data_IF_854591780402
#
_entry.id   IF_854591780402
#
_cell.length_a   1.000
_cell.length_b   1.000
_cell.length_c   1.000
_cell.angle_alpha   90.00
_cell.angle_beta   90.00
_cell.angle_gamma   90.00
#
_symmetry.space_group_name_H-M   'P 1'
#
loop_
_entity.id
_entity.type
_entity.pdbx_description
1 polymer ?
#
# COMPACT_ATOMS: atom_id res chain seq x y z
N UNK A 1 9.75 -20.35 -5.03
CA UNK A 1 8.76 -19.60 -5.00
C UNK A 1 8.90 -19.52 -3.40
N UNK A 2 8.51 -18.18 -2.73
CA UNK A 2 9.07 -17.79 -1.45
C UNK A 2 8.09 -18.93 -0.09
N UNK A 3 8.61 -18.69 0.85
CA UNK A 3 7.77 -19.85 1.96
C UNK A 3 6.90 -18.37 2.27
N UNK A 4 7.02 -17.80 2.55
CA UNK A 4 6.42 -16.46 3.46
C UNK A 4 6.97 -14.87 2.82
N UNK A 5 6.18 -13.86 2.01
CA UNK A 5 6.62 -12.93 1.75
C UNK A 5 5.89 -11.90 2.67
N UNK A 6 6.68 -10.94 3.36
CA UNK A 6 6.23 -9.63 4.19
C UNK A 6 6.31 -8.30 3.75
N UNK A 7 5.23 -7.67 4.03
CA UNK A 7 4.83 -6.42 2.40
C UNK A 7 5.66 -4.91 4.16
N UNK A 8 6.87 -4.74 4.10
CA UNK A 8 7.47 -3.41 4.79
C UNK A 8 8.47 -4.09 6.17
N UNK A 9 9.43 -3.46 6.61
CA UNK A 9 10.73 -3.68 6.84
C UNK A 9 10.72 -2.36 8.30
N UNK A 10 9.48 -2.05 8.70
CA UNK A 10 9.23 -1.26 10.07
C UNK A 10 9.35 -2.58 10.93
N UNK A 11 9.20 -2.29 12.48
CA UNK A 11 8.81 -3.14 13.49
C UNK A 11 8.07 -4.30 13.56
N UNK A 12 6.65 -4.26 13.06
CA UNK A 12 6.13 -5.34 12.74
C UNK A 12 7.16 -6.64 11.72
N UNK A 13 7.28 -5.84 10.14
CA UNK A 13 7.49 -6.63 9.40
C UNK A 13 8.88 -7.59 9.98
N UNK A 14 9.73 -6.64 10.22
CA UNK A 14 10.88 -7.38 10.85
C UNK A 14 10.99 -8.14 11.83
N UNK A 15 10.12 -8.25 13.09
CA UNK A 15 9.77 -8.81 14.02
C UNK A 15 9.09 -10.01 13.22
N UNK A 16 8.16 -10.31 12.53
CA UNK A 16 7.53 -11.46 11.60
C UNK A 16 8.54 -11.96 11.25
N UNK A 17 9.52 -11.24 10.57
CA UNK A 17 10.44 -12.30 9.94
C UNK A 17 11.64 -13.00 10.66
N UNK A 18 11.76 -12.24 11.71
CA UNK A 18 13.18 -12.89 12.75
C UNK A 18 12.15 -14.29 13.10
N UNK A 19 10.92 -14.12 13.95
CA UNK A 19 10.39 -14.98 14.21
C UNK A 19 9.67 -16.40 13.39
N UNK A 20 9.83 -16.13 11.97
CA UNK A 20 9.17 -17.06 10.75
C UNK A 20 10.68 -17.66 10.41
N UNK A 21 11.74 -16.89 10.29
CA UNK A 21 13.45 -17.47 10.38
C UNK A 21 13.62 -18.52 11.48
N UNK A 22 13.50 -18.29 12.51
CA UNK A 22 13.44 -18.71 13.44
C UNK A 22 12.35 -20.38 13.51
N UNK A 23 11.41 -19.81 13.01
CA UNK A 23 10.60 -21.04 12.68
C UNK A 23 11.19 -22.29 11.15
N UNK A 24 12.54 -22.12 11.11
CA UNK A 24 13.32 -22.69 10.04
C UNK A 24 12.89 -22.48 8.73
N UNK A 25 12.12 -21.14 7.98
CA UNK A 25 11.09 -20.56 6.99
C UNK A 25 12.04 -19.72 6.38
N UNK A 26 12.22 -19.34 5.28
CA UNK A 26 13.20 -18.44 4.52
C UNK A 26 12.00 -17.54 4.24
N UNK A 27 11.74 -16.54 4.94
CA UNK A 27 11.06 -15.41 4.49
C UNK A 27 11.70 -14.33 3.77
N UNK A 28 10.90 -13.49 2.57
CA UNK A 28 11.73 -12.35 1.60
C UNK A 28 10.63 -11.32 2.21
N UNK A 29 11.53 -10.47 2.69
CA UNK A 29 10.95 -8.85 3.56
C UNK A 29 11.01 -7.36 2.33
N UNK A 30 9.95 -7.15 1.96
CA UNK A 30 9.69 -6.43 0.78
C UNK A 30 10.13 -5.36 1.29
N UNK A 31 10.92 -3.90 1.32
CA UNK A 31 10.76 -2.71 2.05
C UNK A 31 10.91 -1.72 1.03
N UNK A 32 10.34 -0.50 1.71
CA UNK A 32 10.44 0.61 0.65
C UNK A 32 10.05 2.18 1.53
N UNK A 33 11.41 1.67 2.54
CA UNK A 33 11.71 2.86 2.77
C UNK A 33 11.71 2.75 4.36
N UNK A 34 11.93 3.81 5.33
CA UNK A 34 11.51 3.80 6.86
C UNK A 34 10.35 3.71 7.23
N UNK A 35 9.78 4.30 6.85
CA UNK A 35 7.86 4.34 6.70
C UNK A 35 7.79 5.72 8.19
N UNK A 36 6.87 5.04 9.10
CA UNK A 36 6.41 6.08 10.37
C UNK A 36 7.56 6.65 11.30
N UNK A 37 8.67 5.51 11.26
CA UNK A 37 9.84 5.24 12.02
C UNK A 37 10.40 7.19 11.77
N UNK A 38 10.56 7.33 10.63
CA UNK A 38 11.03 8.72 10.35
C UNK A 38 10.66 9.47 10.76
N UNK A 39 9.66 9.81 10.86
CA UNK A 39 8.98 10.95 12.03
C UNK A 39 9.81 10.95 13.56
N UNK A 40 10.00 9.65 14.13
CA UNK A 40 10.15 9.91 15.51
C UNK A 40 11.87 9.68 16.04
N UNK A 41 12.03 11.41 16.31
CA UNK A 41 13.34 12.38 16.74
C UNK A 41 13.66 11.49 17.93
N UNK A 42 12.64 10.57 18.81
CA UNK A 42 13.31 10.21 20.33
C UNK A 42 12.07 9.04 20.86
N UNK A 43 12.48 7.93 20.65
CA UNK A 43 12.12 6.70 21.10
C UNK A 43 12.55 6.53 22.42
N UNK A 44 11.99 6.21 23.49
CA UNK A 44 12.88 6.01 24.98
C UNK A 44 11.77 5.37 26.09
N UNK A 45 10.19 4.49 25.38
CA UNK A 45 9.30 3.94 25.91
C UNK A 45 9.75 2.60 25.51
N UNK A 46 10.19 2.16 24.47
CA UNK A 46 10.49 0.70 23.99
C UNK A 46 11.26 -0.12 25.03
N UNK A 47 10.69 -1.60 25.17
CA UNK A 47 11.66 -1.91 26.17
C UNK A 47 13.19 -2.40 25.97
N UNK A 48 13.88 -2.45 26.48
CA UNK A 48 15.68 -3.23 26.01
C UNK A 48 16.67 -2.06 25.44
N UNK A 49 15.89 -0.37 25.86
CA UNK A 49 16.77 0.61 25.43
C UNK A 49 17.74 1.05 26.25
N UNK A 50 18.99 0.78 26.05
CA UNK A 50 20.05 1.31 27.06
C UNK A 50 20.09 3.25 27.16
N UNK A 51 19.69 3.89 25.45
CA UNK A 51 19.51 5.41 25.71
C UNK A 51 18.31 5.48 24.94
N UNK A 52 17.65 6.18 24.58
CA UNK A 52 16.90 6.76 23.70
C UNK A 52 17.06 6.62 22.21
N UNK A 53 17.21 6.16 21.29
CA UNK A 53 16.81 6.40 20.09
C UNK A 53 15.98 6.97 18.95
N UNK A 54 16.54 7.62 17.78
CA UNK A 54 15.57 7.96 17.27
C UNK A 54 14.93 6.85 16.46
N UNK A 55 13.92 6.84 15.55
CA UNK A 55 13.43 5.84 14.84
C UNK A 55 14.02 5.50 13.49
N UNK A 56 15.30 6.16 13.69
CA UNK A 56 16.20 5.61 12.28
C UNK A 56 17.21 4.90 12.50
N UNK A 57 17.77 5.23 13.76
CA UNK A 57 18.69 4.10 14.80
C UNK A 57 17.61 2.61 14.86
N UNK A 58 16.88 2.88 15.65
CA UNK A 58 15.97 1.51 15.93
C UNK A 58 15.87 0.96 14.11
N UNK A 59 15.16 1.60 12.88
CA UNK A 59 15.14 0.80 11.88
C UNK A 59 16.43 0.15 11.44
N UNK A 60 17.48 0.71 11.37
CA UNK A 60 18.47 0.23 11.11
C UNK A 60 19.43 -0.85 11.82
N UNK A 61 18.83 -1.08 13.48
CA UNK A 61 19.15 -1.96 14.14
C UNK A 61 17.98 -2.94 14.02
N UNK A 62 17.01 -3.05 13.38
CA UNK A 62 16.05 -3.84 12.75
C UNK A 62 16.45 -4.80 11.61
N UNK A 63 16.77 -4.04 10.74
CA UNK A 63 17.28 -4.32 9.21
C UNK A 63 18.27 -4.94 9.58
N UNK A 64 19.57 -4.76 10.24
CA UNK A 64 20.72 -5.78 10.52
C UNK A 64 20.74 -6.49 11.25
N UNK A 65 19.43 -6.67 11.92
CA UNK A 65 19.13 -8.17 12.69
C UNK A 65 18.48 -8.97 12.25
N UNK A 66 17.79 -8.44 10.92
CA UNK A 66 17.18 -9.33 10.14
C UNK A 66 18.50 -9.96 9.45
N UNK A 67 19.10 -8.39 8.84
CA UNK A 67 20.49 -9.50 7.65
C UNK A 67 21.15 -10.50 8.72
N UNK A 68 21.83 -10.25 9.96
CA UNK A 68 22.56 -11.36 10.24
C UNK A 68 21.90 -12.85 10.73
N UNK A 69 20.35 -12.65 10.57
CA UNK A 69 19.93 -13.80 10.88
C UNK A 69 19.78 -14.27 8.66
N UNK A 70 20.04 -13.75 8.13
CA UNK A 70 19.57 -14.50 6.82
C UNK A 70 18.67 -14.04 6.16
N UNK A 71 18.21 -13.07 6.71
CA UNK A 71 16.65 -12.62 6.04
C UNK A 71 17.03 -12.13 4.74
N UNK A 72 16.46 -12.35 3.45
CA UNK A 72 16.19 -12.20 1.92
C UNK A 72 15.63 -10.34 2.13
N UNK A 73 16.37 -9.01 2.38
CA UNK A 73 15.48 -7.89 2.01
C UNK A 73 15.76 -7.47 1.06
N UNK A 74 14.36 -7.33 0.22
CA UNK A 74 14.34 -6.09 -1.45
C UNK A 74 13.93 -5.31 -1.05
N UNK A 75 14.99 -3.92 -1.72
CA UNK A 75 14.14 -2.75 -1.95
C UNK A 75 13.05 -2.86 -2.74
N UNK A 76 12.03 -2.65 -2.80
CA UNK A 76 10.75 -2.57 -3.86
C UNK A 76 9.39 -2.15 -3.13
N UNK A 77 9.03 -1.88 -4.58
CA UNK A 77 7.29 -1.22 -4.15
C UNK A 77 6.67 -2.29 -4.18
N UNK A 78 5.69 -3.05 -3.27
CA UNK A 78 4.33 -3.28 -4.01
C UNK A 78 3.85 -2.73 -4.94
N UNK A 79 2.96 -3.45 -5.62
CA UNK A 79 1.82 -2.64 -6.54
C UNK A 79 0.82 -3.39 -6.10
N UNK A 80 0.85 -4.54 -6.37
CA UNK A 80 -0.47 -5.30 -5.98
C UNK A 80 -0.39 -7.00 -5.61
N UNK A 81 -1.00 -7.70 -5.33
CA UNK A 81 -1.52 -8.68 -5.19
C UNK A 81 -1.92 -9.87 -5.49
N UNK A 82 -2.23 -10.99 -6.50
CA UNK A 82 -2.73 -11.93 -6.69
C UNK A 82 -2.76 -12.99 -6.42
N UNK A 83 -4.32 -14.03 -6.59
CA UNK A 83 -4.35 -15.49 -6.35
C UNK A 83 -5.01 -14.87 -4.79
N UNK A 84 -5.48 -16.63 -4.50
CA UNK A 84 -5.87 -16.52 -3.42
C UNK A 84 -4.77 -18.21 -2.85
N UNK A 85 -4.76 -19.04 -3.11
CA UNK A 85 -4.13 -20.14 -2.61
C UNK A 85 -2.70 -20.02 -2.83
N UNK A 86 -2.34 -19.84 -4.00
CA UNK A 86 -0.96 -19.00 -4.39
C UNK A 86 -0.74 -17.54 -4.67
N UNK A 87 0.08 -16.68 -3.82
CA UNK A 87 -0.11 -15.34 -3.81
C UNK A 87 1.02 -14.82 -4.83
N UNK A 88 0.53 -14.32 -5.77
CA UNK A 88 1.47 -13.42 -6.67
C UNK A 88 1.75 -11.95 -6.02
N UNK A 89 2.90 -11.85 -5.95
CA UNK A 89 3.04 -10.15 -4.82
C UNK A 89 3.90 -9.20 -6.54
N UNK A 90 3.02 -8.68 -7.14
CA UNK A 90 3.82 -7.67 -7.97
C UNK A 90 4.42 -6.81 -7.39
N UNK A 91 6.03 -6.47 -7.73
CA UNK A 91 6.41 -5.52 -7.64
C UNK A 91 7.25 -4.52 -8.24
N UNK A 92 8.07 -3.29 -8.39
CA UNK A 92 8.98 -2.62 -9.33
C UNK A 92 10.32 -3.23 -9.12
N UNK A 93 10.72 -4.41 -8.41
CA UNK A 93 11.83 -5.62 -8.67
C UNK A 93 10.92 -6.40 -9.59
N UNK A 94 10.06 -6.94 -9.94
CA UNK A 94 9.72 -8.04 -10.37
C UNK A 94 8.41 -8.93 -9.58
N UNK A 95 7.75 -10.29 -9.91
CA UNK A 95 6.69 -10.72 -9.66
C UNK A 95 7.56 -11.74 -8.29
N UNK A 96 6.82 -12.16 -7.24
CA UNK A 96 7.23 -12.98 -6.22
C UNK A 96 6.44 -14.39 -5.93
N UNK A 97 6.17 -15.20 -5.90
CA UNK A 97 5.40 -16.34 -6.03
C UNK A 97 5.50 -16.72 -4.15
N UNK A 98 4.48 -16.73 -3.52
CA UNK A 98 4.20 -17.31 -2.25
C UNK A 98 3.23 -18.28 -1.97
N UNK A 99 3.17 -18.77 -0.99
CA UNK A 99 1.63 -19.35 -0.01
C UNK A 99 1.56 -18.32 1.20
N UNK A 100 2.06 -17.69 1.63
CA UNK A 100 1.42 -17.00 2.90
C UNK A 100 2.18 -15.10 2.69
N UNK A 101 1.12 -14.56 2.97
CA UNK A 101 1.80 -13.06 2.67
C UNK A 101 1.66 -12.43 4.63
N UNK A 102 2.56 -11.77 4.79
CA UNK A 102 1.96 -10.55 6.10
C UNK A 102 2.14 -9.02 5.21
N UNK A 103 0.46 -8.34 5.64
CA UNK A 103 1.17 -7.04 5.57
C UNK A 103 1.64 -6.58 6.97
N UNK A 104 2.45 -5.19 6.26
CA UNK A 104 3.01 -4.99 7.53
C UNK A 104 3.27 -3.41 7.33
N UNK A 105 2.82 -2.65 6.46
CA UNK A 105 3.36 -1.58 5.96
C UNK A 105 2.98 0.02 6.75
N UNK A 106 2.29 -0.66 8.09
CA UNK A 106 2.20 0.59 8.80
C UNK A 106 0.85 1.18 8.86
N UNK A 107 0.47 2.34 9.13
CA UNK A 107 -0.98 2.98 9.49
C UNK A 107 -1.32 3.62 7.97
N UNK A 108 -2.38 3.79 8.09
CA UNK A 108 -3.69 4.42 6.65
C UNK A 108 -2.29 5.62 6.50
N UNK A 109 -2.23 6.00 5.30
CA UNK A 109 -1.98 7.33 4.57
C UNK A 109 -3.61 7.81 4.72
N UNK A 110 -3.09 9.08 5.21
CA UNK A 110 -4.44 10.41 4.68
C UNK A 110 -4.84 10.12 3.96
N UNK A 111 -6.17 10.31 3.02
CA UNK A 111 -6.07 11.03 2.14
C UNK A 111 -5.80 12.10 1.90
N UNK A 112 -5.46 12.60 0.12
CA UNK A 112 -4.91 14.39 0.14
C UNK A 112 -6.03 15.14 0.48
N UNK A 113 -5.72 16.04 1.32
CA UNK A 113 -6.36 17.04 1.23
C UNK A 113 -6.70 18.00 -0.03
N UNK A 114 -7.61 17.34 -0.91
CA UNK A 114 -8.32 17.80 -2.21
C UNK A 114 -9.82 17.60 -1.86
N UNK A 115 -9.83 18.81 -1.66
CA UNK A 115 -12.11 19.23 -2.05
C UNK A 115 -12.79 17.85 -2.49
N UNK A 116 -13.63 17.36 -2.22
CA UNK A 116 -14.60 16.59 -2.85
C UNK A 116 -13.73 15.14 -3.28
N UNK A 117 -12.69 14.67 -2.59
CA UNK A 117 -12.73 13.28 -2.40
C UNK A 117 -13.38 12.57 -1.42
N UNK A 118 -13.60 13.03 -0.15
CA UNK A 118 -13.98 12.92 0.80
C UNK A 118 -15.59 12.75 0.75
N UNK A 119 -16.29 13.73 0.14
CA UNK A 119 -17.87 13.90 -0.38
C UNK A 119 -18.13 12.39 -1.46
N UNK A 120 -17.19 12.61 -2.45
CA UNK A 120 -17.35 11.61 -3.35
C UNK A 120 -16.62 10.04 -3.54
N UNK A 121 -16.32 9.61 -2.18
CA UNK A 121 -16.07 8.66 -1.68
C UNK A 121 -17.07 7.61 -1.78
N UNK A 122 -16.90 6.36 -2.57
CA UNK A 122 -18.29 5.30 -3.16
C UNK A 122 -19.05 6.24 -4.04
N UNK A 123 -18.70 7.72 -4.19
CA UNK A 123 -19.72 8.23 -5.37
C UNK A 123 -18.57 8.15 -6.63
N UNK A 124 -17.93 8.06 -7.18
CA UNK A 124 -17.17 7.85 -8.29
C UNK A 124 -15.83 8.42 -7.17
N UNK A 125 -15.33 8.45 -6.43
CA UNK A 125 -13.49 8.07 -5.98
C UNK A 125 -13.51 7.10 -5.29
N UNK A 126 -12.55 6.04 -5.98
CA UNK A 126 -12.11 4.95 -5.68
C UNK A 126 -10.79 4.39 -5.23
N UNK A 127 -10.51 4.02 -4.29
CA UNK A 127 -8.80 3.79 -3.86
C UNK A 127 -8.17 2.48 -4.72
N UNK A 128 -9.07 1.71 -5.34
CA UNK A 128 -8.66 0.07 -5.46
C UNK A 128 -9.09 0.41 -7.46
N UNK A 129 -8.27 -0.01 -8.10
CA UNK A 129 -8.70 -0.01 -9.99
C UNK A 129 -9.38 -1.48 -10.07
N UNK A 130 -8.55 -2.13 -9.27
CA UNK A 130 -8.82 -3.79 -9.48
C UNK A 130 -10.66 -4.13 -8.86
N UNK A 131 -11.14 -3.15 -8.10
CA UNK A 131 -12.12 -3.81 -7.17
C UNK A 131 -13.26 -3.00 -7.97
N UNK A 132 -13.09 -1.80 -8.39
CA UNK A 132 -13.57 -1.00 -9.15
C UNK A 132 -14.03 -0.67 -11.08
N UNK A 133 -12.97 -0.81 -11.48
CA UNK A 133 -13.06 -0.82 -13.15
C UNK A 133 -14.16 -1.16 -13.67
N UNK A 134 -14.79 -2.01 -13.60
CA UNK A 134 -16.12 -2.55 -14.04
C UNK A 134 -16.63 -1.65 -13.67
N UNK A 135 -17.26 -0.96 -12.79
CA UNK A 135 -18.35 0.28 -13.06
C UNK A 135 -18.10 1.01 -13.82
N UNK A 136 -16.99 1.28 -14.44
CA UNK A 136 -16.04 2.17 -15.09
C UNK A 136 -15.85 2.06 -16.74
N UNK A 137 -16.51 0.64 -17.05
CA UNK A 137 -16.30 0.32 -18.68
C UNK A 137 -16.64 0.98 -19.58
N UNK A 138 -15.79 1.06 -20.55
CA UNK A 138 -16.29 2.27 -21.41
C UNK A 138 -16.42 3.84 -20.89
N UNK A 139 -15.67 4.57 -19.70
CA UNK A 139 -15.95 5.94 -18.95
C UNK A 139 -14.46 6.59 -19.25
N UNK A 140 -14.54 7.68 -18.91
CA UNK A 140 -13.22 8.47 -19.00
C UNK A 140 -13.44 8.26 -17.04
N UNK A 141 -11.93 8.33 -17.36
CA UNK A 141 -11.39 7.99 -15.55
C UNK A 141 -9.92 8.65 -15.37
N UNK A 142 -9.89 9.06 -14.18
CA UNK A 142 -8.56 9.94 -13.58
C UNK A 142 -8.12 9.09 -12.59
N UNK A 143 -6.94 9.01 -12.88
CA UNK A 143 -6.05 8.39 -11.73
C UNK A 143 -4.79 9.51 -10.88
N UNK A 144 -5.27 9.93 -9.66
CA UNK A 144 -4.64 10.86 -8.81
C UNK A 144 -3.27 9.94 -8.34
N UNK A 145 -1.89 10.16 -8.72
CA UNK A 145 -1.08 10.18 -8.33
C UNK A 145 0.62 10.02 -9.35
N UNK A 146 1.76 9.97 -8.38
CA UNK A 146 2.69 10.36 -9.35
C UNK A 146 3.94 9.25 -9.59
N UNK A 147 3.70 8.27 -8.94
CA UNK A 147 4.84 7.35 -8.71
C UNK A 147 4.24 5.83 -9.69
N UNK A 148 5.13 5.20 -9.62
CA UNK A 148 4.37 3.57 -10.16
C UNK A 148 3.47 2.75 -9.72
N UNK A 149 3.12 3.26 -8.37
CA UNK A 149 1.81 2.63 -7.73
C UNK A 149 0.26 3.35 -9.25
N UNK A 150 0.15 4.56 -9.00
CA UNK A 150 -0.44 5.25 -9.82
C UNK A 150 -0.63 4.90 -11.29
N UNK A 151 1.12 4.79 -11.71
CA UNK A 151 1.24 3.98 -13.10
C UNK A 151 0.99 2.58 -13.35
N UNK A 152 0.48 1.70 -12.25
CA UNK A 152 0.13 0.37 -12.31
C UNK A 152 -0.90 0.25 -12.11
N UNK A 153 -2.03 1.05 -11.42
CA UNK A 153 -3.47 1.48 -11.38
C UNK A 153 -4.25 1.64 -12.50
N UNK A 154 -3.45 2.73 -13.07
CA UNK A 154 -3.92 3.19 -14.24
C UNK A 154 -4.02 2.60 -15.54
N UNK A 155 -2.63 1.46 -15.29
CA UNK A 155 -2.72 0.38 -16.48
C UNK A 155 -3.60 -0.84 -16.12
N UNK A 156 -4.25 -1.12 -15.25
CA UNK A 156 -5.56 -1.90 -15.01
C UNK A 156 -6.70 -1.45 -15.31
N UNK A 157 -7.14 0.37 -15.44
CA UNK A 157 -8.18 0.88 -15.70
C UNK A 157 -8.49 0.59 -17.42
N UNK A 158 -6.85 0.72 -18.05
CA UNK A 158 -7.19 1.33 -19.25
C UNK A 158 -7.51 -0.19 -20.18
N UNK A 159 -7.31 -1.14 -19.10
CA UNK A 159 -7.89 -2.22 -19.78
C UNK A 159 -9.55 -2.62 -20.09
N UNK A 160 -10.07 -1.69 -19.48
CA UNK A 160 -11.38 -1.67 -19.25
C UNK A 160 -12.54 0.04 -19.60
N UNK A 161 -11.52 0.56 -19.61
CA UNK A 161 -12.06 2.38 -19.76
C UNK A 161 -12.36 2.68 -21.34
N UNK A 162 -12.62 3.58 -21.48
CA UNK A 162 -12.12 4.48 -22.76
C UNK A 162 -11.38 5.28 -22.78
N UNK A 163 -10.56 6.37 -21.48
CA UNK A 163 -9.86 6.45 -21.18
C UNK A 163 -8.91 6.50 -19.76
N UNK A 164 -7.87 6.82 -19.89
CA UNK A 164 -7.07 6.84 -18.13
C UNK A 164 -6.29 8.25 -18.21
N UNK A 165 -6.55 9.15 -17.74
CA UNK A 165 -5.37 10.53 -17.22
C UNK A 165 -5.11 10.06 -15.78
N UNK A 166 -3.38 10.64 -16.25
CA UNK A 166 -2.68 10.30 -14.46
C UNK A 166 -2.27 12.28 -13.73
N UNK A 167 -3.02 12.33 -12.88
CA UNK A 167 -3.25 13.70 -12.58
C UNK A 167 -2.04 13.54 -10.96
N UNK A 168 -0.84 14.14 -11.53
CA UNK A 168 0.41 14.54 -10.37
C UNK A 168 0.09 15.02 -9.61
N UNK A 169 -1.13 15.93 -9.16
CA UNK A 169 -0.98 16.80 -8.77
C UNK A 169 -0.32 18.03 -7.88
N UNK A 170 0.74 18.98 -9.31
CA UNK A 170 1.40 19.37 -9.25
C UNK A 170 2.99 19.02 -8.51
N UNK A 171 2.94 17.64 -8.61
CA UNK A 171 4.20 16.89 -8.54
C UNK A 171 4.64 16.36 -9.79
N UNK A 172 6.41 16.63 -9.58
CA UNK A 172 6.82 15.57 -10.78
C UNK A 172 6.68 14.03 -11.15
N UNK A 173 6.33 13.70 -11.99
CA UNK A 173 6.42 12.25 -12.80
C UNK A 173 7.86 11.40 -11.85
N UNK A 174 7.09 10.23 -11.12
CA UNK A 174 8.43 9.58 -10.86
C UNK A 174 7.84 7.99 -11.22
N UNK A 175 7.78 8.34 -12.81
CA UNK A 175 7.32 6.63 -12.88
C UNK A 175 9.21 6.11 -13.58
N UNK A 176 8.97 4.76 -13.11
CA UNK A 176 10.38 3.98 -13.19
C UNK A 176 10.46 3.55 -14.99
N UNK A 177 9.43 3.95 -15.74
CA UNK A 177 9.55 2.78 -16.95
C UNK A 177 8.75 4.35 -17.95
N UNK A 178 8.78 3.78 -19.08
CA UNK A 178 8.16 4.97 -20.54
C UNK A 178 6.29 4.08 -20.17
N UNK A 179 5.49 4.73 -20.85
CA UNK A 179 4.33 4.47 -20.87
C UNK A 179 3.45 5.43 -21.71
N UNK A 180 2.39 4.63 -22.29
CA UNK A 180 1.37 5.37 -23.14
C UNK A 180 0.12 6.13 -22.73
N UNK A 181 0.46 6.11 -21.60
CA UNK A 181 -0.89 6.89 -20.78
C UNK A 181 -0.60 8.48 -20.42
N UNK A 182 -1.91 9.19 -20.88
CA UNK A 182 -1.81 10.85 -20.48
C UNK A 182 -1.20 11.27 -19.05
N UNK A 183 -0.71 11.86 -18.39
CA UNK A 183 -0.19 12.48 -17.95
C UNK A 183 -0.15 14.06 -17.46
N UNK A 184 -1.78 14.82 -16.69
CA UNK A 184 -1.68 15.80 -16.04
C UNK A 184 -0.65 16.33 -15.07
N UNK A 185 0.26 17.19 -14.92
CA UNK A 185 1.05 17.49 -13.95
C UNK A 185 0.69 19.07 -12.66
N UNK A 186 -0.36 19.74 -13.63
CA UNK A 186 -1.39 20.88 -13.11
C UNK A 186 -1.49 20.22 -11.52
N UNK A 187 -2.01 20.82 -10.60
CA UNK A 187 -2.36 21.00 -9.36
C UNK A 187 -3.63 21.03 -9.66
N UNK A 188 -4.57 20.33 -8.73
CA UNK A 188 -5.32 19.86 -8.32
C UNK A 188 -6.22 20.70 -7.19
N UNK A 189 -7.38 21.92 -7.69
CA UNK A 189 -8.04 22.70 -6.75
C UNK A 189 -9.48 21.71 -6.30
N UNK A 190 -10.06 20.78 -6.97
CA UNK A 190 -11.16 20.37 -6.83
C UNK A 190 -11.22 18.89 -7.21
N UNK A 191 -12.34 17.68 -6.78
CA UNK A 191 -13.07 17.22 -7.77
C UNK A 191 -14.26 17.13 -7.13
N UNK A 192 -14.96 17.65 -8.37
CA UNK A 192 -16.40 17.62 -8.76
C UNK A 192 -17.63 16.74 -9.16
N UNK A 193 -18.53 17.43 -8.67
CA UNK A 193 -19.58 16.67 -9.43
C UNK A 193 -21.03 16.72 -8.88
N UNK A 194 -21.97 16.07 -9.14
CA UNK A 194 -23.47 16.16 -8.24
C UNK A 194 -23.69 15.21 -7.25
N UNK A 195 -24.48 14.10 -7.73
CA UNK A 195 -24.96 12.94 -6.72
C UNK A 195 -23.39 11.86 -6.79
N UNK A 196 -22.91 11.95 -8.14
CA UNK A 196 -21.45 10.99 -8.11
C UNK A 196 -20.59 12.44 -8.88
N UNK A 197 -18.87 11.85 -9.19
CA UNK A 197 -17.64 12.91 -9.46
C UNK A 197 -18.62 12.83 -11.15
N UNK A 198 -18.55 14.34 -11.76
CA UNK A 198 -18.32 14.80 -13.02
C UNK A 198 -16.32 14.98 -13.45
N UNK A 199 -15.88 15.29 -12.95
CA UNK A 199 -14.90 15.88 -13.17
C UNK A 199 -13.59 16.20 -12.21
N UNK A 200 -12.64 16.53 -12.66
CA UNK A 200 -11.60 17.08 -12.00
C UNK A 200 -11.52 18.48 -12.37
N UNK A 201 -11.51 19.53 -11.25
CA UNK A 201 -10.99 21.37 -11.30
C UNK A 201 -9.49 21.47 -10.95
N UNK A 202 -8.40 21.96 -11.80
CA UNK A 202 -6.97 22.42 -11.47
C UNK A 202 -7.02 23.60 -11.08
N UNK A 203 -6.33 24.48 -10.67
CA UNK A 203 -5.72 25.45 -10.49
C UNK A 203 -5.04 26.03 -11.06
N UNK A 204 -5.78 27.73 -11.84
CA UNK A 204 -5.42 28.12 -12.74
C UNK A 204 -3.90 28.97 -11.98
N UNK A 205 -2.83 28.78 -13.33
CA UNK A 205 -1.15 29.01 -13.16
C UNK A 205 -1.57 30.71 -13.60
N UNK A 206 -1.60 31.39 -12.70
CA UNK A 206 -1.53 32.57 -12.45
C UNK A 206 -0.44 33.55 -13.30
N UNK A 207 0.73 33.09 -13.14
CA UNK A 207 2.02 33.28 -14.57
C UNK A 207 1.69 33.34 -15.80
N UNK A 208 0.26 32.74 -16.16
CA UNK A 208 0.34 31.95 -17.75
C UNK A 208 -1.38 32.84 -18.37
N UNK A 209 -1.17 34.15 -17.72
CA UNK A 209 -2.31 35.11 -17.96
C UNK A 209 -2.74 35.48 -19.81
N UNK A 210 -1.96 34.93 -20.54
CA UNK A 210 -2.19 35.12 -21.61
C UNK A 210 -3.28 34.16 -22.58
N UNK A 211 -3.84 33.26 -22.00
CA UNK A 211 -4.88 32.29 -22.73
C UNK A 211 -5.81 32.21 -21.72
N UNK A 212 -6.58 32.89 -21.57
CA UNK A 212 -7.85 33.23 -21.20
C UNK A 212 -8.77 31.52 -21.48
N UNK A 213 -8.68 30.87 -22.08
CA UNK A 213 -9.51 29.85 -22.68
C UNK A 213 -9.16 28.59 -22.26
N UNK A 214 -7.51 27.91 -21.11
CA UNK A 214 -7.45 27.04 -20.79
C UNK A 214 -8.64 26.17 -19.93
N UNK A 215 -9.23 25.23 -20.28
CA UNK A 215 -10.61 24.70 -19.82
C UNK A 215 -9.57 24.61 -17.97
N UNK A 216 -10.54 25.09 -16.98
CA UNK A 216 -9.15 24.16 -15.64
C UNK A 216 -10.24 23.45 -15.50
N UNK A 217 -10.96 22.55 -15.66
CA UNK A 217 -12.24 21.54 -15.73
C UNK A 217 -11.94 20.93 -16.61
N UNK A 218 -11.68 19.02 -16.40
CA UNK A 218 -11.29 18.34 -16.85
C UNK A 218 -12.69 17.27 -16.85
N UNK A 219 -13.40 16.90 -17.08
CA UNK A 219 -14.24 15.91 -17.08
C UNK A 219 -13.77 14.44 -16.87
N UNK A 220 -14.24 13.57 -15.79
CA UNK A 220 -14.03 12.17 -15.55
C UNK A 220 -14.97 11.85 -14.72
N UNK A 221 -15.47 10.48 -15.38
CA UNK A 221 -16.66 9.90 -14.62
C UNK A 221 -16.27 8.63 -13.11
N UNK A 222 -15.48 8.87 -12.98
CA UNK A 222 -14.87 8.47 -11.64
C UNK A 222 -13.39 8.57 -11.65
N UNK A 223 -12.54 8.79 -10.04
CA UNK A 223 -11.83 9.35 -9.65
C UNK A 223 -10.69 8.08 -9.02
N UNK A 224 -9.77 7.87 -9.42
CA UNK A 224 -8.87 6.79 -8.51
C UNK A 224 -7.56 7.24 -7.87
N UNK A 225 -7.89 7.35 -6.54
CA UNK A 225 -6.79 7.74 -5.48
C UNK A 225 -5.71 6.66 -5.50
N UNK A 226 -4.43 7.09 -6.39
CA UNK A 226 -3.31 6.05 -5.81
C UNK A 226 -1.68 7.04 -5.55
N UNK A 227 -2.28 7.71 -4.29
CA UNK A 227 -1.17 8.07 -3.92
C UNK A 227 0.04 7.31 -2.94
N UNK A 228 1.66 7.97 -3.62
CA UNK A 228 2.84 6.97 -3.21
C UNK A 228 2.59 5.39 -3.45
N UNK A 229 2.27 4.87 -2.32
CA UNK A 229 2.28 3.02 -2.32
C UNK A 229 1.33 2.42 -2.25
N UNK A 230 1.00 1.08 -2.50
CA UNK A 230 -0.10 0.29 -1.98
C UNK A 230 0.39 -0.11 -0.55
N UNK A 231 -0.84 0.44 0.35
CA UNK A 231 -0.31 0.54 1.74
C UNK A 231 -1.17 -1.04 2.19
N UNK A 232 -1.32 -1.70 3.28
CA UNK A 232 -1.65 -2.83 3.53
C UNK A 232 -3.11 -2.60 3.56
N UNK A 233 -3.74 -1.63 3.86
CA UNK A 233 -5.16 -1.83 3.67
C UNK A 233 -5.41 -1.80 2.20
N UNK A 234 -5.30 -1.39 1.89
CA UNK A 234 -5.44 -0.83 -0.06
C UNK A 234 -5.34 -2.50 -0.62
N UNK A 235 -4.33 -3.05 0.04
CA UNK A 235 -3.64 -4.42 -0.35
C UNK A 235 -4.77 -5.36 -0.32
N UNK A 236 -5.30 -5.40 1.17
CA UNK A 236 -6.01 -6.23 2.36
C UNK A 236 -7.49 -5.98 1.08
N UNK A 237 -8.04 -4.50 0.76
CA UNK A 237 -9.36 -4.70 0.27
C UNK A 237 -9.25 -5.30 -1.09
N UNK A 238 -8.27 -5.42 -1.85
CA UNK A 238 -7.62 -5.87 -3.56
C UNK A 238 -7.95 -7.23 -2.92
N UNK A 239 -7.38 -7.84 -2.24
CA UNK A 239 -7.94 -9.47 -1.63
C UNK A 239 -8.92 -9.67 -1.07
N UNK A 240 -10.23 -9.14 -0.93
CA UNK A 240 -11.26 -9.04 -0.30
C UNK A 240 -11.35 -9.37 1.22
N UNK A 241 -10.38 -9.01 1.96
CA UNK A 241 -9.89 -9.07 3.40
C UNK A 241 -10.89 -8.26 3.92
N UNK A 242 -11.99 -8.60 4.89
CA UNK A 242 -12.26 -7.20 5.87
C UNK A 242 -11.51 -6.57 6.30
N UNK A 243 -12.27 -5.48 6.40
CA UNK A 243 -11.73 -4.18 7.36
C UNK A 243 -12.69 -4.02 8.50
N UNK A 244 -12.36 -3.36 9.30
CA UNK A 244 -12.88 -2.68 10.72
C UNK A 244 -13.79 -1.55 10.08
N UNK A 245 -14.59 -0.69 10.93
CA UNK A 245 -15.64 0.25 10.51
C UNK A 245 -14.59 1.56 10.65
N UNK A 246 -13.03 1.34 11.10
CA UNK A 246 -12.16 2.42 10.89
C UNK A 246 -11.45 2.26 9.74
N UNK A 247 -11.91 1.04 9.03
CA UNK A 247 -10.71 0.80 8.04
C UNK A 247 -9.81 0.14 7.83
N UNK A 248 -9.35 -0.20 9.22
CA UNK A 248 -8.28 -0.98 9.32
C UNK A 248 -8.00 -2.03 8.97
N UNK A 249 -6.86 -2.96 8.72
CA UNK A 249 -7.24 -4.53 8.27
C UNK A 249 -7.74 -5.41 9.36
N UNK A 250 -9.02 -6.04 9.16
CA UNK A 250 -9.47 -6.84 10.22
C UNK A 250 -8.76 -8.16 10.61
N UNK A 251 -8.14 -8.50 11.52
CA UNK A 251 -7.65 -9.91 12.59
C UNK A 251 -8.11 -10.62 13.36
N UNK A 252 -7.75 -11.56 13.54
CA UNK A 252 -8.04 -12.16 14.57
C UNK A 252 -6.92 -12.61 15.26
N UNK A 253 -7.23 -13.07 16.72
CA UNK A 253 -6.01 -13.08 17.79
C UNK A 253 -4.87 -13.94 17.62
N UNK A 254 -4.48 -14.26 15.95
CA UNK A 254 -3.51 -14.94 15.70
C UNK A 254 -3.08 -14.05 14.13
N UNK A 255 -3.15 -12.93 14.17
CA UNK A 255 -3.10 -12.34 13.06
C UNK A 255 -3.24 -12.64 12.01
N UNK A 256 -4.54 -13.50 11.74
CA UNK A 256 -5.33 -14.14 10.69
C UNK A 256 -6.53 -12.74 10.07
N UNK A 257 -6.19 -12.31 8.36
CA UNK A 257 -7.41 -11.89 8.06
C UNK A 257 -7.89 -12.68 7.40
N UNK A 258 -9.76 -12.27 6.70
CA UNK A 258 -10.35 -13.28 6.24
C UNK A 258 -10.25 -13.94 4.85
N UNK A 259 -9.05 -13.72 4.77
CA UNK A 259 -8.02 -14.33 3.78
C UNK A 259 -6.98 -15.40 4.19
N UNK A 260 -7.23 -16.52 3.65
CA UNK A 260 -6.37 -17.98 4.17
C UNK A 260 -4.93 -17.65 3.68
N UNK A 261 -3.80 -17.73 4.42
CA UNK A 261 -2.32 -17.31 4.19
C UNK A 261 -2.00 -16.03 3.95
N UNK A 262 -3.03 -14.88 4.25
CA UNK A 262 -2.93 -13.47 4.19
C UNK A 262 -3.29 -13.15 5.94
N UNK A 263 -2.14 -12.58 6.54
CA UNK A 263 -1.98 -11.58 7.72
C UNK A 263 -1.51 -10.59 7.78
N UNK A 264 -1.67 -9.97 8.86
CA UNK A 264 -1.33 -8.07 8.97
C UNK A 264 -1.24 -8.20 10.39
N UNK A 265 -0.49 -7.04 10.48
CA UNK A 265 0.43 -6.71 11.97
C UNK A 265 0.78 -5.54 12.10
N UNK A 266 0.79 -4.96 13.15
CA UNK A 266 1.30 -3.32 13.26
C UNK A 266 0.02 -2.37 13.42
N UNK A 267 0.39 -0.97 12.63
CA UNK A 267 -0.39 0.05 12.69
C UNK A 267 -1.71 -0.13 11.80
N UNK A 268 -1.31 -1.17 10.73
CA UNK A 268 -2.10 -1.16 9.81
C UNK A 268 -3.42 -2.31 10.24
N UNK A 269 -3.77 -2.80 11.33
CA UNK A 269 -4.25 -3.76 12.45
C UNK A 269 -5.79 -2.13 13.32
N UNK A 270 -5.17 -1.10 13.18
CA UNK A 270 -5.50 -0.11 14.34
C UNK A 270 -4.92 -0.23 16.03
N UNK A 271 -6.22 -0.15 16.35
CA UNK A 271 -5.20 0.17 18.49
C UNK A 271 -4.13 0.51 18.65
N UNK A 272 -3.15 0.54 19.72
CA UNK A 272 -2.12 1.37 19.91
C UNK A 272 -1.65 1.12 19.32
N UNK A 273 -1.50 2.73 18.62
CA UNK A 273 0.22 2.99 17.55
C UNK A 273 1.71 2.83 18.35
N UNK A 274 2.27 1.83 18.69
CA UNK A 274 3.37 1.77 19.29
C UNK A 274 4.49 0.49 19.13
N UNK A 275 5.61 0.97 18.89
CA UNK A 275 6.49 -0.25 18.54
C UNK A 275 6.40 -1.25 19.25
N UNK A 276 5.96 -1.46 20.46
CA UNK A 276 5.89 -2.58 21.26
C UNK A 276 4.64 -3.51 21.05
N UNK A 277 3.79 -2.97 20.30
CA UNK A 277 2.61 -3.57 19.95
C UNK A 277 2.61 -4.14 18.28
N UNK A 278 2.98 -3.26 17.52
CA UNK A 278 3.72 -3.58 16.42
C UNK A 278 4.81 -4.84 15.85
N UNK A 279 6.13 -4.82 17.60
CA UNK A 279 6.84 -6.17 17.11
C UNK A 279 5.43 -7.45 18.31
N UNK A 280 5.42 -6.91 19.04
CA UNK A 280 4.05 -8.39 19.23
C UNK A 280 3.51 -8.78 18.09
N UNK A 281 2.59 -8.09 17.58
CA UNK A 281 1.58 -8.47 16.48
C UNK A 281 2.90 -8.85 15.09
N UNK A 282 3.46 -8.32 14.72
CA UNK A 282 4.66 -9.18 14.05
C UNK A 282 5.16 -10.48 14.25
N UNK A 283 5.45 -10.35 15.86
CA UNK A 283 5.46 -12.22 16.27
C UNK A 283 4.78 -13.01 16.04
N UNK A 284 3.29 -12.62 16.50
CA UNK A 284 2.21 -13.66 16.03
C UNK A 284 2.06 -13.82 14.58
N UNK A 285 2.15 -12.84 13.75
CA UNK A 285 2.06 -12.79 12.23
C UNK A 285 3.00 -14.34 11.75
N UNK A 286 4.60 -13.42 12.19
CA UNK A 286 5.13 -14.48 12.15
C UNK A 286 5.41 -16.14 12.17
N UNK A 287 4.91 -16.59 13.43
CA UNK A 287 4.53 -17.69 14.27
C UNK A 287 3.58 -18.17 13.17
N UNK A 288 2.62 -17.60 13.34
CA UNK A 288 0.70 -18.17 12.49
C UNK A 288 1.22 -18.64 11.06
N UNK A 289 1.92 -17.49 10.68
CA UNK A 289 2.09 -17.84 8.65
C UNK A 289 2.87 -18.81 8.65
N UNK A 290 4.24 -19.27 9.72
CA UNK A 290 5.34 -20.17 9.77
C UNK A 290 3.89 -21.62 9.67
N UNK A 291 3.13 -21.49 10.92
CA UNK A 291 2.17 -22.86 11.40
C UNK A 291 1.29 -22.97 9.86
N UNK A 292 0.51 -21.77 9.13
CA UNK A 292 0.02 -21.93 8.21
C UNK A 292 0.83 -22.66 6.56
N UNK A 293 1.70 -22.20 6.37
CA UNK A 293 2.80 -22.69 5.32
C UNK A 293 2.91 -23.93 5.70
N UNK A 294 3.79 -24.57 6.85
CA UNK A 294 3.83 -26.05 7.31
C UNK A 294 2.50 -27.03 7.09
N UNK A 295 1.45 -26.58 7.19
CA UNK A 295 0.33 -27.33 7.15
C UNK A 295 -0.19 -27.57 5.53
N UNK A 296 0.04 -26.15 4.76
CA UNK A 296 0.25 -25.99 3.21
C UNK A 296 0.54 -27.94 2.51
N UNK A 297 2.14 -27.24 3.31
CA UNK A 297 2.94 -28.37 3.04
C UNK A 297 2.89 -29.93 2.99
N UNK A 298 2.26 -30.01 4.28
CA UNK A 298 1.74 -31.89 4.85
C UNK A 298 0.07 -31.91 3.97
N UNK A 299 -0.56 -31.02 3.53
CA UNK A 299 -2.13 -31.22 2.29
C UNK A 299 -1.51 -31.74 1.40
N UNK A 300 0.03 -30.74 0.56
CA UNK A 300 0.59 -31.58 -0.50
C UNK A 300 1.03 -32.52 -1.02
N UNK A 301 1.58 -33.01 0.04
CA UNK A 301 2.51 -34.93 0.24
C UNK A 301 1.52 -35.80 0.38
#
# INVERSE_FOLDING_TARGET
MENIIIIGAGPAGISAALYAARGNLTPLLLNNGIGALAKAEKIENYYGLERPLSGEELYERGVAQAKALGIRIIDAQVLGINGFDTFTVQTTAGNFDTVSVILATGGKRSAPNIPGIREFEGKGVSYCAICDAFFYRNRDVAVIGNSDFALHEAEELRNVTSSVTIYTNGREPEFSREHPIAVNTMKIQAIEGGDTVSGIRMEHDVASMENEDRESFYPADGVFVALGTAGSTEIARQMGAELTDKGNVRVNSEMETTIPGLFAAGDCTGGLLQVSKAVYEGSMAGINAGKYVRRRKKAAD
#
